data_IF_731501730021
#
_entry.id   IF_731501730021
#
_cell.length_a   1.000
_cell.length_b   1.000
_cell.length_c   1.000
_cell.angle_alpha   90.00
_cell.angle_beta   90.00
_cell.angle_gamma   90.00
#
_symmetry.space_group_name_H-M   'P 1'
#
loop_
_entity.id
_entity.type
_entity.pdbx_description
1 polymer ?
#
# COMPACT_ATOMS: atom_id res chain seq x y z
N UNK A 1 15.64 6.92 26.92
CA UNK A 1 16.70 7.16 27.53
C UNK A 1 17.03 8.69 26.47
N UNK A 2 16.81 8.31 25.52
CA UNK A 2 16.68 9.22 24.37
C UNK A 2 15.67 10.33 23.97
N UNK A 3 14.40 10.33 24.67
CA UNK A 3 13.45 10.95 24.57
C UNK A 3 14.05 12.27 24.58
N UNK A 4 13.56 13.49 23.85
CA UNK A 4 13.87 15.59 24.09
C UNK A 4 15.18 15.55 23.55
N UNK A 5 16.26 14.18 23.49
CA UNK A 5 17.42 14.70 23.49
C UNK A 5 17.62 15.01 21.95
N UNK A 6 18.96 15.73 21.58
CA UNK A 6 18.97 16.05 19.97
C UNK A 6 19.62 14.58 19.26
N UNK A 7 18.64 15.06 18.12
CA UNK A 7 19.33 13.45 17.24
C UNK A 7 20.12 12.83 16.83
N UNK A 8 21.04 11.85 17.38
CA UNK A 8 22.79 11.62 16.49
C UNK A 8 23.16 11.59 15.57
N UNK A 9 23.96 12.34 15.21
CA UNK A 9 24.44 12.54 13.86
C UNK A 9 24.60 11.25 12.66
N UNK A 10 24.66 10.24 13.36
CA UNK A 10 25.10 8.74 12.44
C UNK A 10 23.91 8.41 12.04
N UNK A 11 22.64 9.04 12.64
CA UNK A 11 21.25 8.80 12.00
C UNK A 11 20.70 10.17 10.67
N UNK A 12 21.38 11.66 10.92
CA UNK A 12 20.88 12.70 10.16
C UNK A 12 22.11 13.11 9.29
N UNK A 13 23.21 12.50 9.12
CA UNK A 13 24.22 12.51 8.17
C UNK A 13 24.35 11.97 7.22
N UNK A 14 24.14 12.33 5.87
CA UNK A 14 23.81 12.40 4.71
C UNK A 14 22.36 11.76 3.95
N UNK A 15 21.37 11.60 5.71
CA UNK A 15 20.31 11.58 4.93
C UNK A 15 18.99 13.14 4.46
N UNK A 16 18.71 13.29 3.32
CA UNK A 16 18.00 13.81 2.72
C UNK A 16 16.36 13.96 3.98
N UNK A 17 16.35 15.04 4.37
CA UNK A 17 15.34 15.42 5.11
C UNK A 17 14.01 16.42 4.54
N UNK A 18 12.95 16.08 4.30
CA UNK A 18 11.87 16.68 3.31
C UNK A 18 11.61 17.77 4.38
N UNK A 19 11.11 19.33 3.77
CA UNK A 19 10.63 19.64 4.22
C UNK A 19 11.38 20.89 5.66
N UNK A 20 12.64 20.04 6.24
CA UNK A 20 13.77 20.51 7.26
C UNK A 20 15.18 20.35 6.74
N UNK A 21 15.40 20.85 5.58
CA UNK A 21 16.81 21.60 5.07
C UNK A 21 17.12 22.00 5.83
N UNK A 22 17.11 23.22 6.21
CA UNK A 22 17.54 24.28 6.92
C UNK A 22 17.28 24.01 8.50
N UNK A 23 16.93 22.57 9.36
CA UNK A 23 16.80 22.85 10.62
C UNK A 23 17.23 21.30 10.97
N UNK A 24 18.05 20.63 10.35
CA UNK A 24 18.87 19.76 10.91
C UNK A 24 19.58 19.48 12.29
N UNK A 25 20.05 20.92 12.81
CA UNK A 25 20.20 20.80 14.13
C UNK A 25 19.10 21.09 15.25
N UNK A 26 17.88 20.83 14.72
CA UNK A 26 16.99 21.12 15.62
C UNK A 26 16.21 19.60 16.07
N UNK A 27 16.33 18.31 15.35
CA UNK A 27 15.74 17.58 15.28
C UNK A 27 15.95 17.15 17.06
N UNK A 28 14.98 16.77 17.29
CA UNK A 28 14.96 15.72 18.55
C UNK A 28 14.47 14.36 18.21
N UNK A 29 14.93 13.04 19.33
CA UNK A 29 14.97 12.26 19.37
C UNK A 29 13.31 12.34 19.81
N UNK A 30 12.03 11.28 19.37
CA UNK A 30 10.60 10.78 19.85
C UNK A 30 11.21 9.70 20.71
N UNK A 31 10.87 9.31 22.06
CA UNK A 31 10.22 8.23 22.67
C UNK A 31 9.31 7.74 21.97
N UNK A 32 9.14 6.28 22.74
CA UNK A 32 7.93 5.39 21.92
C UNK A 32 6.96 5.99 22.81
N UNK A 33 5.59 6.37 22.15
CA UNK A 33 4.38 6.93 22.43
C UNK A 33 3.29 5.66 23.38
N UNK A 34 4.25 4.68 22.84
CA UNK A 34 3.16 3.29 22.88
C UNK A 34 3.76 2.06 23.14
N UNK A 35 3.13 1.19 24.36
CA UNK A 35 4.15 0.06 24.48
C UNK A 35 4.29 -1.34 23.71
N UNK A 36 4.77 -2.09 23.74
CA UNK A 36 5.36 -2.91 22.97
C UNK A 36 5.36 -4.42 23.71
N UNK A 37 5.21 -5.24 23.43
CA UNK A 37 5.30 -6.61 23.99
C UNK A 37 5.11 -7.68 23.43
N UNK A 38 5.34 -8.96 23.34
CA UNK A 38 5.74 -10.13 22.61
C UNK A 38 4.50 -10.82 22.40
N UNK A 39 4.36 -11.05 20.95
CA UNK A 39 3.35 -12.08 20.62
C UNK A 39 3.84 -13.03 20.20
N UNK A 40 2.35 -13.96 20.02
CA UNK A 40 2.90 -15.37 19.29
C UNK A 40 3.88 -16.39 20.01
N UNK A 41 4.30 -17.71 19.85
CA UNK A 41 5.24 -18.17 19.90
C UNK A 41 6.74 -17.82 19.15
N UNK A 42 6.41 -17.13 18.05
CA UNK A 42 7.91 -16.23 17.46
C UNK A 42 8.21 -15.16 18.13
N UNK A 43 7.42 -14.71 19.48
CA UNK A 43 7.79 -13.62 20.18
C UNK A 43 7.79 -12.24 19.69
N UNK A 44 7.03 -11.90 18.25
CA UNK A 44 7.35 -10.97 17.51
C UNK A 44 7.18 -9.35 18.46
N UNK A 45 7.29 -8.68 18.77
CA UNK A 45 7.34 -7.34 18.90
C UNK A 45 6.50 -6.63 18.23
N UNK A 46 5.00 -6.12 18.89
CA UNK A 46 4.31 -5.59 18.11
C UNK A 46 3.63 -4.71 19.19
N UNK A 47 2.87 -3.39 18.77
CA UNK A 47 2.30 -2.42 19.98
C UNK A 47 1.06 -3.16 20.26
N UNK A 48 0.58 -2.87 21.68
CA UNK A 48 -0.16 -3.11 21.64
C UNK A 48 -1.79 -1.90 21.33
N UNK A 49 -1.60 -1.15 20.89
CA UNK A 49 -2.48 -0.80 19.35
C UNK A 49 -2.84 -1.49 18.38
N UNK A 50 -2.14 -2.80 18.51
CA UNK A 50 -2.34 -3.78 17.28
C UNK A 50 -3.09 -4.95 17.67
N UNK A 51 -3.70 -5.47 19.24
CA UNK A 51 -4.00 -6.56 19.69
C UNK A 51 -4.34 -7.44 18.06
N UNK A 52 -4.92 -7.32 17.13
CA UNK A 52 -5.61 -7.83 16.17
C UNK A 52 -4.33 -8.62 15.66
N UNK A 53 -3.43 -7.62 14.97
CA UNK A 53 -2.48 -7.79 14.20
C UNK A 53 -1.83 -9.30 15.15
N UNK A 54 -1.54 -8.65 16.80
CA UNK A 54 -0.61 -9.15 17.76
C UNK A 54 -1.14 -10.90 17.45
N UNK A 55 -2.50 -10.90 17.61
CA UNK A 55 -3.51 -12.48 17.87
C UNK A 55 -2.95 -13.30 16.69
N UNK A 56 -2.56 -12.82 15.06
CA UNK A 56 -1.75 -13.25 14.06
C UNK A 56 -0.11 -13.52 13.79
N UNK A 57 0.07 -13.06 15.16
CA UNK A 57 1.85 -12.88 14.86
C UNK A 57 2.42 -14.20 14.32
N UNK A 58 1.90 -15.29 14.31
CA UNK A 58 2.52 -16.33 13.76
C UNK A 58 2.45 -16.78 12.48
N UNK A 59 1.38 -16.49 12.31
CA UNK A 59 0.72 -16.14 10.82
C UNK A 59 1.31 -15.29 9.58
N UNK A 60 1.67 -14.40 10.26
CA UNK A 60 2.82 -13.33 9.16
C UNK A 60 4.03 -13.42 9.26
N UNK A 61 4.44 -12.53 7.97
CA UNK A 61 5.79 -12.55 7.74
C UNK A 61 6.26 -10.63 7.89
N UNK A 62 6.92 -10.33 9.53
CA UNK A 62 7.27 -9.25 9.17
C UNK A 62 8.87 -8.86 8.89
N UNK A 63 8.75 -8.16 7.94
CA UNK A 63 10.39 -7.61 7.64
C UNK A 63 10.50 -6.12 8.22
N UNK A 64 11.62 -6.17 8.77
CA UNK A 64 11.82 -5.35 9.15
C UNK A 64 12.86 -3.74 8.84
N UNK A 65 13.41 -4.33 7.73
CA UNK A 65 14.58 -3.78 7.09
C UNK A 65 14.03 -3.25 5.67
N UNK A 66 12.70 -3.11 5.52
CA UNK A 66 12.00 -2.68 4.31
C UNK A 66 12.13 -1.11 4.41
N UNK A 67 13.13 -0.27 3.12
CA UNK A 67 13.68 1.25 3.81
C UNK A 67 13.20 1.61 1.88
N UNK A 68 12.93 2.52 1.73
CA UNK A 68 12.93 3.49 0.43
C UNK A 68 13.87 4.74 0.69
N UNK A 69 14.55 5.14 -0.24
CA UNK A 69 15.09 6.53 -0.29
C UNK A 69 14.18 7.55 -0.92
N UNK A 70 13.09 7.47 -1.28
CA UNK A 70 12.13 8.07 -1.56
C UNK A 70 11.05 8.98 -0.32
N UNK A 71 11.58 10.50 -0.28
CA UNK A 71 11.73 11.56 0.81
C UNK A 71 10.00 11.73 0.30
N UNK A 72 9.47 11.73 -0.82
CA UNK A 72 7.90 12.03 -0.43
C UNK A 72 7.06 10.90 -0.86
N UNK A 73 5.62 10.48 -0.50
CA UNK A 73 4.97 9.65 -0.22
C UNK A 73 4.14 8.86 -1.51
N UNK A 74 4.38 9.72 -2.22
CA UNK A 74 3.70 9.05 -3.85
C UNK A 74 4.89 8.33 -4.62
N UNK A 75 6.11 8.67 -4.91
CA UNK A 75 7.53 7.44 -5.42
C UNK A 75 7.69 6.54 -4.36
N UNK A 76 7.58 7.19 -3.31
CA UNK A 76 7.50 6.04 -1.70
C UNK A 76 6.78 4.94 -1.82
N UNK A 77 5.22 5.18 -1.64
CA UNK A 77 4.20 3.87 -2.30
C UNK A 77 4.41 3.57 -3.26
N UNK A 78 4.83 3.87 -5.12
CA UNK A 78 5.03 3.30 -6.06
C UNK A 78 5.83 2.23 -5.43
N UNK A 79 7.43 3.10 -5.24
CA UNK A 79 8.70 1.98 -5.11
C UNK A 79 8.26 0.74 -3.79
N UNK A 80 7.48 0.83 -2.88
CA UNK A 80 7.17 -0.09 -1.72
C UNK A 80 6.37 -0.79 -2.54
N UNK A 81 5.09 -0.60 -3.60
CA UNK A 81 4.17 -1.66 -4.45
C UNK A 81 4.46 -2.00 -5.53
N UNK A 82 6.06 -1.64 -6.27
CA UNK A 82 6.50 -1.91 -7.54
C UNK A 82 8.04 -2.27 -7.81
N UNK A 83 8.80 -2.22 -6.61
CA UNK A 83 10.47 -1.88 -6.51
C UNK A 83 10.69 -1.14 -7.64
N UNK A 84 10.20 0.20 -7.75
CA UNK A 84 10.36 1.17 -8.67
C UNK A 84 9.98 2.99 -8.47
N UNK A 85 10.15 3.75 -8.69
CA UNK A 85 9.59 4.63 -8.59
C UNK A 85 8.75 5.42 -9.79
N UNK A 86 8.70 4.82 -10.92
CA UNK A 86 8.49 5.18 -12.34
C UNK A 86 7.15 4.43 -12.51
N UNK A 87 6.05 5.05 -12.95
CA UNK A 87 4.84 4.18 -13.31
C UNK A 87 5.18 3.17 -14.51
N UNK A 88 4.07 2.05 -14.62
CA UNK A 88 4.41 1.04 -15.54
C UNK A 88 5.14 0.24 -15.19
N UNK A 89 5.38 -0.44 -14.36
CA UNK A 89 5.86 -1.65 -13.73
C UNK A 89 4.59 -2.52 -12.77
N UNK A 90 4.47 -4.23 -12.79
CA UNK A 90 3.45 -4.35 -12.39
C UNK A 90 3.71 -4.46 -10.64
N UNK A 91 2.37 -4.34 -10.00
CA UNK A 91 2.76 -4.05 -8.79
C UNK A 91 2.84 -5.42 -7.99
N UNK A 92 3.34 -5.33 -6.53
CA UNK A 92 3.40 -7.02 -6.04
C UNK A 92 2.43 -7.97 -5.63
N UNK A 93 1.00 -7.49 -5.75
CA UNK A 93 -0.38 -8.05 -6.07
C UNK A 93 -0.23 -8.90 -7.59
N UNK A 94 0.02 -8.08 -8.50
CA UNK A 94 0.29 -8.27 -9.63
C UNK A 94 0.80 -9.59 -9.99
N UNK A 95 2.08 -9.92 -9.47
CA UNK A 95 3.38 -10.67 -9.43
C UNK A 95 2.86 -11.61 -8.93
N UNK A 96 2.41 -11.88 -7.83
CA UNK A 96 2.26 -12.97 -6.59
C UNK A 96 0.84 -13.08 -7.95
N UNK A 97 -0.04 -12.48 -8.79
CA UNK A 97 -1.14 -13.16 -8.98
C UNK A 97 -1.19 -13.90 -10.20
N UNK A 98 0.22 -13.05 -10.66
CA UNK A 98 0.84 -13.82 -12.04
C UNK A 98 1.41 -15.25 -11.88
N UNK A 99 2.25 -15.35 -10.65
CA UNK A 99 3.28 -16.44 -10.56
C UNK A 99 2.15 -17.24 -9.88
N UNK A 100 1.14 -17.29 -8.81
CA UNK A 100 0.74 -18.65 -8.27
C UNK A 100 -0.73 -18.56 -8.87
N UNK A 101 -1.48 -17.59 -9.42
CA UNK A 101 -2.80 -18.20 -9.88
C UNK A 101 -3.91 -16.83 -8.93
N UNK A 102 -4.92 -17.19 -9.03
CA UNK A 102 -6.55 -16.96 -7.99
C UNK A 102 -6.16 -18.41 -7.71
N UNK A 103 -6.95 -18.20 -6.28
CA UNK A 103 -7.60 -19.43 -5.81
C UNK A 103 -9.18 -19.86 -6.40
N UNK A 104 -9.57 -18.81 -7.26
CA UNK A 104 -10.98 -18.47 -7.64
C UNK A 104 -11.13 -18.49 -9.24
N UNK A 105 -11.98 -18.95 -9.64
CA UNK A 105 -12.33 -18.05 -11.49
C UNK A 105 -13.11 -16.88 -11.02
N UNK A 106 -14.31 -16.72 -9.70
CA UNK A 106 -14.87 -15.98 -9.79
C UNK A 106 -15.00 -15.15 -9.66
N UNK A 107 -13.66 -14.37 -8.54
CA UNK A 107 -13.29 -13.55 -8.03
C UNK A 107 -11.99 -12.81 -8.26
N UNK A 108 -12.30 -11.90 -7.73
CA UNK A 108 -10.95 -10.80 -8.20
C UNK A 108 -9.61 -12.18 -7.17
N UNK A 109 -8.59 -12.13 -7.87
CA UNK A 109 -7.64 -12.69 -6.98
C UNK A 109 -6.75 -11.87 -6.62
N UNK A 110 -6.70 -10.47 -6.93
CA UNK A 110 -6.08 -9.49 -6.08
C UNK A 110 -7.17 -8.13 -5.89
N UNK A 111 -7.42 -8.06 -4.56
CA UNK A 111 -8.26 -6.96 -3.96
C UNK A 111 -7.80 -6.32 -3.12
N UNK A 112 -8.14 -4.65 -3.63
CA UNK A 112 -7.40 -3.17 -3.28
C UNK A 112 -8.47 -3.03 -2.04
N UNK A 113 -7.95 -2.89 -1.09
CA UNK A 113 -8.76 -1.99 0.12
C UNK A 113 -7.60 -0.87 0.53
N UNK A 114 -8.55 0.42 0.22
CA UNK A 114 -8.65 1.91 0.78
C UNK A 114 -9.19 2.06 2.12
N UNK A 115 -8.15 2.24 3.23
CA UNK A 115 -9.20 3.59 4.17
C UNK A 115 -9.04 4.85 4.03
N UNK A 116 -10.29 5.42 4.14
CA UNK A 116 -10.46 6.84 4.15
C UNK A 116 -10.05 7.75 5.60
N UNK A 117 -8.56 8.16 6.04
CA UNK A 117 -8.02 8.44 7.58
C UNK A 117 -9.04 10.27 7.41
N UNK A 118 -8.74 10.00 8.67
CA UNK A 118 -9.14 11.20 9.82
C UNK A 118 -7.88 12.47 9.73
N UNK A 119 -6.91 12.07 8.32
CA UNK A 119 -6.03 13.45 8.29
C UNK A 119 -5.10 13.86 7.20
N UNK A 120 -4.37 13.84 6.78
CA UNK A 120 -4.13 14.05 5.23
C UNK A 120 -4.26 13.21 4.35
N UNK A 121 -4.89 13.57 3.37
CA UNK A 121 -4.88 12.60 2.55
C UNK A 121 -3.08 12.17 1.86
N UNK A 122 -3.30 10.80 2.04
CA UNK A 122 -2.09 9.95 1.04
C UNK A 122 -2.62 10.09 -0.06
N UNK A 123 -1.56 10.08 -0.93
CA UNK A 123 -1.52 10.22 -2.48
C UNK A 123 -1.37 8.18 -2.78
N UNK A 124 -2.63 7.80 -2.13
CA UNK A 124 -3.32 7.06 -3.21
C UNK A 124 -3.51 6.63 -4.50
N UNK A 125 -2.88 6.23 -5.47
CA UNK A 125 -3.61 6.10 -7.09
C UNK A 125 -3.18 4.50 -7.12
N UNK A 126 -4.22 4.20 -8.67
CA UNK A 126 -4.19 3.11 -9.40
C UNK A 126 -2.67 2.54 -9.68
N UNK A 127 -1.98 3.19 -10.22
CA UNK A 127 -0.50 2.73 -10.14
C UNK A 127 0.28 1.55 -8.89
N UNK A 128 -0.44 1.82 -7.97
CA UNK A 128 0.18 1.37 -7.08
C UNK A 128 -0.42 -0.79 -7.06
N UNK A 129 -1.73 -0.47 -7.92
CA UNK A 129 -1.82 -1.91 -7.89
C UNK A 129 -1.96 -2.27 -9.36
N UNK A 130 -1.66 -1.36 -10.22
CA UNK A 130 -1.47 -1.74 -11.66
C UNK A 130 -1.35 -2.80 -12.16
N UNK A 131 -1.54 -3.64 -13.15
CA UNK A 131 -0.74 -5.01 -13.36
C UNK A 131 0.61 -4.17 -14.64
N UNK A 132 0.67 -2.90 -14.74
CA UNK A 132 1.99 -2.40 -15.56
C UNK A 132 1.70 -3.36 -17.39
N UNK A 133 3.43 -3.69 -17.35
CA UNK A 133 3.34 -4.33 -18.58
C UNK A 133 2.60 -5.85 -18.57
N UNK A 134 2.16 -6.67 -17.48
CA UNK A 134 1.52 -8.13 -17.84
C UNK A 134 0.27 -7.49 -18.20
N UNK A 135 -0.23 -8.47 -18.39
CA UNK A 135 -1.94 -8.42 -18.95
C UNK A 135 -2.97 -7.65 -17.63
N UNK A 136 -3.83 -7.12 -18.15
CA UNK A 136 -4.86 -7.02 -16.81
C UNK A 136 -5.97 -7.45 -15.84
N UNK A 137 -5.90 -8.80 -16.44
CA UNK A 137 -6.21 -9.70 -15.98
C UNK A 137 -5.76 -9.81 -14.43
N UNK A 138 -4.30 -9.58 -14.14
CA UNK A 138 -3.39 -9.57 -13.07
C UNK A 138 -3.34 -7.72 -12.93
N UNK A 139 -4.33 -7.19 -13.04
CA UNK A 139 -4.19 -5.83 -11.31
C UNK A 139 -5.16 -6.12 -10.46
N UNK A 140 -5.15 -5.24 -9.75
CA UNK A 140 -5.95 -5.12 -8.17
C UNK A 140 -6.96 -4.35 -8.41
N UNK A 141 -8.61 -4.91 -7.85
CA UNK A 141 -9.56 -4.66 -8.09
C UNK A 141 -9.81 -3.69 -7.30
N UNK A 142 -9.83 -2.42 -6.81
CA UNK A 142 -10.16 -1.56 -5.89
C UNK A 142 -11.88 -1.60 -5.49
N UNK A 143 -11.78 -1.91 -4.39
CA UNK A 143 -13.86 -2.05 -3.36
C UNK A 143 -13.89 -0.57 -2.88
N UNK A 144 -14.88 -1.04 -3.37
CA UNK A 144 -15.33 0.71 -2.41
C UNK A 144 -16.26 0.28 -1.65
N UNK A 145 -16.10 1.06 -0.34
CA UNK A 145 -16.39 0.82 0.76
C UNK A 145 -18.36 1.90 0.88
N UNK A 146 -18.57 2.40 0.18
CA UNK A 146 -19.90 2.87 -0.32
C UNK A 146 -19.97 3.31 -1.59
N UNK A 147 -21.52 2.77 -2.31
CA UNK A 147 -22.01 2.72 -3.43
C UNK A 147 -21.50 1.53 -3.89
N UNK A 148 -21.54 1.38 -5.28
CA UNK A 148 -21.21 0.52 -5.88
C UNK A 148 -19.82 -0.65 -5.21
N UNK A 149 -19.64 -1.53 -5.04
CA UNK A 149 -18.31 -2.17 -4.89
C UNK A 149 -17.27 -2.10 -5.27
N UNK A 150 -17.86 -1.97 -6.97
CA UNK A 150 -16.70 -2.01 -7.88
C UNK A 150 -17.47 -1.51 -8.90
N UNK A 151 -16.27 -0.35 -9.07
CA UNK A 151 -16.67 0.31 -10.45
C UNK A 151 -17.28 0.14 -11.48
N UNK A 152 -18.39 0.45 -12.57
CA UNK A 152 -18.37 -0.27 -13.55
C UNK A 152 -19.02 -0.94 -14.07
N UNK A 153 -19.01 -2.47 -13.15
CA UNK A 153 -19.71 -3.82 -12.89
C UNK A 153 -21.45 -3.26 -13.56
N UNK A 154 -22.32 -2.30 -13.22
CA UNK A 154 -23.23 -1.90 -13.65
C UNK A 154 -23.18 -0.93 -15.17
N UNK A 155 -24.12 -1.10 -16.17
CA UNK A 155 -24.50 -0.20 -17.14
C UNK A 155 -24.62 1.28 -16.23
N UNK A 156 -24.43 2.20 -17.76
CA UNK A 156 -24.53 3.33 -16.92
C UNK A 156 -26.64 3.65 -17.19
N UNK A 157 -27.21 4.47 -16.64
CA UNK A 157 -28.36 4.64 -16.67
C UNK A 157 -28.99 4.76 -18.13
N UNK A 158 -30.37 4.17 -18.73
CA UNK A 158 -30.19 3.99 -20.11
C UNK A 158 -29.40 3.43 -21.13
N UNK A 159 -28.53 2.53 -20.70
CA UNK A 159 -27.48 1.80 -21.54
C UNK A 159 -27.85 -0.13 -21.23
N UNK A 160 -28.81 -0.36 -21.96
CA UNK A 160 -28.67 -2.23 -21.84
C UNK A 160 -28.11 -2.79 -22.38
N UNK A 161 -27.92 -4.33 -21.66
CA UNK A 161 -26.63 -4.70 -21.76
C UNK A 161 -26.39 -5.20 -23.67
N UNK A 162 -27.39 -5.01 -24.66
CA UNK A 162 -27.61 -5.33 -25.54
C UNK A 162 -26.31 -3.94 -26.30
N UNK A 163 -27.02 -2.93 -25.77
CA UNK A 163 -26.04 -2.03 -26.55
C UNK A 163 -24.59 -1.77 -25.97
N UNK A 164 -24.40 -2.29 -24.84
CA UNK A 164 -22.90 -2.08 -24.35
C UNK A 164 -22.31 -3.35 -25.18
N UNK A 165 -23.23 -4.85 -25.44
CA UNK A 165 -22.40 -5.43 -26.31
C UNK A 165 -22.40 -5.14 -27.61
N UNK A 166 -23.24 -4.36 -28.28
CA UNK A 166 -23.14 -3.84 -29.72
C UNK A 166 -22.09 -2.97 -29.64
N UNK A 167 -21.44 -2.35 -28.39
CA UNK A 167 -20.77 -1.20 -28.86
C UNK A 167 -19.31 -2.02 -28.89
N UNK A 168 -19.05 -3.08 -27.68
CA UNK A 168 -17.82 -3.67 -27.68
C UNK A 168 -17.56 -4.63 -29.42
N UNK A 169 -18.35 -5.11 -30.03
CA UNK A 169 -18.77 -5.52 -30.73
C UNK A 169 -18.29 -4.83 -32.06
N UNK A 170 -18.33 -4.06 -32.17
CA UNK A 170 -18.05 -2.50 -32.90
C UNK A 170 -16.20 -2.06 -32.64
N UNK A 171 -15.69 -2.53 -32.07
CA UNK A 171 -14.63 -1.37 -31.43
C UNK A 171 -13.56 -3.04 -31.52
N UNK A 172 -13.98 -4.38 -31.63
CA UNK A 172 -13.26 -5.20 -31.65
C UNK A 172 -13.46 -5.58 -33.59
#
# INVERSE_FOLDING_TARGET
>A
EMDGKPMPKSITEGQPIAQLMGKKNSLKCLGPQHEFQRYGKSGQFISNQFPKIGSVADDICIIRSMHTEQINHDPAHTYMNTGTQISGRPSMGSWILYGLGAPTENLPGFVVLTSVGGGQNQPIASRQWHSGFLPSKYQGVHFHSKGDPVLYLSNPKGVSQKDQRSLIDSVN
#
